data_IF_849250813634
#
_entry.id   IF_849250813634
#
_cell.length_a   1.000
_cell.length_b   1.000
_cell.length_c   1.000
_cell.angle_alpha   90.00
_cell.angle_beta   90.00
_cell.angle_gamma   90.00
#
_symmetry.space_group_name_H-M   'P 1'
#
loop_
_entity.id
_entity.type
_entity.pdbx_description
1 polymer ?
#
# COMPACT_ATOMS: atom_id res chain seq x y z
N UNK A 1 -49.17 46.25 10.60
CA UNK A 1 -50.13 45.04 10.76
C UNK A 1 -50.20 44.38 9.52
N UNK A 2 -49.53 42.84 9.47
CA UNK A 2 -49.85 42.07 9.50
C UNK A 2 -50.69 41.65 7.98
N UNK A 3 -50.72 39.98 7.53
CA UNK A 3 -49.42 39.40 7.71
C UNK A 3 -49.89 38.31 6.37
N UNK A 4 -48.54 37.94 5.55
CA UNK A 4 -49.01 36.83 4.06
C UNK A 4 -47.47 36.20 4.31
N UNK A 5 -47.70 34.61 4.60
CA UNK A 5 -46.71 34.50 4.55
C UNK A 5 -46.25 33.92 3.21
N UNK A 6 -45.53 33.34 2.73
CA UNK A 6 -45.03 32.46 1.65
C UNK A 6 -44.04 31.77 2.00
N UNK A 7 -44.33 30.32 1.97
CA UNK A 7 -43.31 28.97 2.35
C UNK A 7 -42.38 28.60 1.13
N UNK A 8 -41.29 29.07 1.96
CA UNK A 8 -39.73 28.29 1.16
C UNK A 8 -39.41 27.01 1.24
N UNK A 9 -39.41 26.54 0.21
CA UNK A 9 -39.11 25.04 0.00
C UNK A 9 -37.86 24.87 1.20
N UNK A 10 -37.35 24.29 2.09
CA UNK A 10 -36.35 23.74 2.76
C UNK A 10 -35.73 22.64 1.69
N UNK A 11 -33.75 22.73 1.45
CA UNK A 11 -33.33 21.55 0.91
C UNK A 11 -33.33 20.35 1.65
N UNK A 12 -34.20 19.51 0.68
CA UNK A 12 -33.76 17.83 1.27
C UNK A 12 -32.19 17.74 1.34
N UNK A 13 -31.79 17.68 2.71
CA UNK A 13 -30.39 16.70 2.68
C UNK A 13 -30.53 15.32 2.32
N UNK A 14 -29.95 14.84 1.53
CA UNK A 14 -29.78 13.10 1.17
C UNK A 14 -28.69 12.86 2.52
N UNK A 15 -29.74 12.05 3.35
CA UNK A 15 -29.66 11.28 4.38
C UNK A 15 -29.42 9.87 3.57
N UNK A 16 -28.39 9.71 2.94
CA UNK A 16 -27.85 8.36 2.91
C UNK A 16 -27.02 7.91 4.31
N UNK A 17 -26.70 6.10 4.43
CA UNK A 17 -26.56 5.81 5.87
C UNK A 17 -24.86 5.89 5.21
N UNK A 18 -24.01 7.30 5.36
CA UNK A 18 -22.76 6.52 5.83
C UNK A 18 -22.39 5.83 6.72
N UNK A 19 -22.21 4.71 5.95
CA UNK A 19 -21.53 3.67 6.84
C UNK A 19 -19.93 3.98 7.24
N UNK A 20 -20.49 4.42 8.96
CA UNK A 20 -19.27 4.99 9.83
C UNK A 20 -18.43 3.55 10.34
N UNK A 21 -17.62 4.21 9.73
CA UNK A 21 -16.60 3.00 9.98
C UNK A 21 -15.43 2.81 11.03
N UNK A 22 -16.21 3.68 12.09
CA UNK A 22 -16.23 3.69 13.71
C UNK A 22 -16.46 2.78 14.54
N UNK A 23 -16.85 1.78 14.53
CA UNK A 23 -17.58 0.92 15.22
C UNK A 23 -16.69 -0.76 15.12
N UNK A 24 -15.50 -0.81 14.48
CA UNK A 24 -15.58 -2.38 14.09
C UNK A 24 -14.46 -2.01 15.30
N UNK A 25 -14.48 -3.62 15.84
CA UNK A 25 -13.71 -3.89 16.85
C UNK A 25 -12.24 -4.16 16.71
N UNK A 26 -11.20 -4.12 17.60
CA UNK A 26 -9.82 -4.62 17.06
C UNK A 26 -9.61 -5.30 16.89
N UNK A 27 -10.19 -6.70 17.40
CA UNK A 27 -10.49 -7.91 16.13
C UNK A 27 -10.49 -7.69 14.53
N UNK A 28 -11.61 -7.50 14.39
CA UNK A 28 -12.48 -7.13 13.24
C UNK A 28 -11.55 -6.20 12.20
N UNK A 29 -10.81 -4.81 13.22
CA UNK A 29 -10.32 -4.09 12.06
C UNK A 29 -8.67 -5.32 11.85
N UNK A 30 -8.10 -5.61 12.44
CA UNK A 30 -6.26 -6.78 12.23
C UNK A 30 -7.12 -7.73 11.45
N UNK A 31 -8.44 -8.34 11.56
CA UNK A 31 -8.75 -9.80 10.77
C UNK A 31 -9.24 -8.95 9.27
N UNK A 32 -9.65 -7.71 8.80
CA UNK A 32 -10.11 -7.25 7.94
C UNK A 32 -8.72 -6.43 6.94
N UNK A 33 -7.81 -6.00 8.50
CA UNK A 33 -6.65 -5.63 7.35
C UNK A 33 -5.54 -6.53 6.88
N UNK A 34 -5.53 -7.98 7.69
CA UNK A 34 -5.02 -9.20 6.76
C UNK A 34 -6.03 -9.72 5.53
N UNK A 35 -6.93 -9.75 5.85
CA UNK A 35 -7.34 -10.18 4.84
C UNK A 35 -7.64 -9.30 3.65
N UNK A 36 -7.28 -8.16 3.48
CA UNK A 36 -7.02 -6.96 2.42
C UNK A 36 -5.82 -7.32 1.98
N UNK A 37 -4.86 -7.56 2.76
CA UNK A 37 -3.58 -7.55 2.59
C UNK A 37 -3.01 -9.13 1.60
N UNK A 38 -3.89 -10.00 2.29
CA UNK A 38 -3.74 -11.56 1.82
C UNK A 38 -4.45 -11.41 0.12
N UNK A 39 -5.25 -10.47 0.15
CA UNK A 39 -6.20 -10.46 -1.26
C UNK A 39 -5.38 -9.86 -2.36
N UNK A 40 -4.53 -9.19 -1.60
CA UNK A 40 -3.63 -7.87 -3.00
C UNK A 40 -2.57 -9.17 -3.62
N UNK A 41 -2.60 -9.00 -4.87
CA UNK A 41 -1.70 -9.70 -5.59
C UNK A 41 0.25 -9.58 -4.68
N UNK A 42 0.78 -10.20 -4.40
CA UNK A 42 2.21 -10.54 -4.18
C UNK A 42 2.57 -9.67 -5.54
N UNK A 43 3.89 -8.77 -4.55
CA UNK A 43 4.32 -7.53 -5.97
C UNK A 43 5.62 -8.38 -6.33
N UNK A 44 5.94 -9.44 -6.74
CA UNK A 44 6.78 -10.22 -6.99
C UNK A 44 7.32 -10.89 -8.50
N UNK A 45 8.61 -10.67 -8.97
CA UNK A 45 9.41 -10.85 -9.84
C UNK A 45 10.00 -12.35 -9.21
N UNK A 46 10.37 -12.27 -8.06
CA UNK A 46 11.78 -13.35 -7.83
C UNK A 46 10.57 -14.60 -8.02
N UNK A 47 11.17 -15.42 -8.25
CA UNK A 47 10.59 -16.60 -8.13
C UNK A 47 11.36 -17.40 -6.56
N UNK A 48 12.42 -16.97 -5.99
CA UNK A 48 12.78 -17.59 -4.88
C UNK A 48 11.75 -17.57 -3.42
N UNK A 49 10.90 -16.08 -3.67
CA UNK A 49 10.37 -16.24 -2.65
C UNK A 49 9.08 -16.72 -2.82
N UNK A 50 8.38 -17.43 -1.41
CA UNK A 50 7.42 -18.31 -1.40
C UNK A 50 6.64 -17.72 -0.41
N UNK A 51 6.82 -17.15 0.27
CA UNK A 51 5.98 -16.79 1.01
C UNK A 51 7.08 -15.12 1.41
N UNK A 52 5.66 -13.96 2.17
CA UNK A 52 5.66 -12.88 2.57
C UNK A 52 4.96 -12.47 3.75
N UNK A 53 5.20 -12.15 4.99
CA UNK A 53 4.66 -11.15 5.89
C UNK A 53 4.71 -9.76 6.13
N UNK A 54 4.00 -9.21 5.83
CA UNK A 54 3.33 -8.01 5.47
C UNK A 54 2.93 -7.04 7.12
N UNK A 55 3.37 -6.56 7.49
CA UNK A 55 2.97 -5.68 9.26
C UNK A 55 1.59 -4.83 8.81
N UNK A 56 0.36 -5.76 9.94
CA UNK A 56 -0.39 -5.11 9.60
C UNK A 56 -0.29 -3.86 11.05
N UNK A 57 -0.11 -4.11 12.13
CA UNK A 57 -0.40 -2.81 13.20
C UNK A 57 0.78 -1.75 13.06
N UNK A 58 0.30 -0.66 13.34
CA UNK A 58 1.14 0.34 13.48
C UNK A 58 2.98 0.10 14.32
N UNK A 59 2.91 -0.59 15.25
CA UNK A 59 4.50 -0.94 15.57
C UNK A 59 5.10 -1.63 14.52
N UNK A 60 4.51 -2.40 14.06
CA UNK A 60 5.10 -3.75 12.84
C UNK A 60 5.33 -2.71 11.59
N UNK A 61 5.11 -1.87 11.58
CA UNK A 61 5.14 -0.87 10.07
C UNK A 61 6.16 0.49 10.52
N UNK A 62 6.56 0.90 11.60
CA UNK A 62 7.68 1.04 12.13
C UNK A 62 9.14 0.88 11.71
N UNK A 63 9.25 -0.48 11.50
CA UNK A 63 10.02 -1.21 11.61
C UNK A 63 11.10 -0.62 10.41
N UNK A 64 12.30 -0.18 10.72
CA UNK A 64 13.52 0.18 9.65
C UNK A 64 13.67 -0.48 8.31
N UNK A 65 13.13 -1.84 8.45
CA UNK A 65 13.58 -2.64 7.09
C UNK A 65 12.27 -2.55 6.16
N UNK A 66 11.18 -1.92 6.45
CA UNK A 66 9.76 -1.71 5.85
C UNK A 66 8.95 -2.50 6.26
N UNK A 67 7.88 -2.75 5.66
CA UNK A 67 6.45 -3.53 6.13
C UNK A 67 6.70 -4.73 5.37
N UNK A 68 7.64 -5.27 4.90
CA UNK A 68 7.76 -6.63 4.09
C UNK A 68 8.61 -7.29 4.64
N UNK A 69 8.84 -8.70 5.18
CA UNK A 69 9.41 -9.59 4.65
C UNK A 69 9.46 -10.45 3.75
N UNK A 70 10.53 -11.03 3.20
CA UNK A 70 10.20 -11.41 1.91
C UNK A 70 11.25 -13.13 2.32
N UNK A 71 10.36 -14.23 2.36
CA UNK A 71 10.91 -15.51 2.52
C UNK A 71 11.24 -15.91 2.04
N UNK A 72 12.52 -15.98 1.55
CA UNK A 72 12.83 -17.34 0.16
C UNK A 72 13.95 -18.33 0.59
N UNK A 73 14.60 -18.27 1.50
CA UNK A 73 15.18 -19.27 2.05
C UNK A 73 14.05 -20.24 2.95
N UNK A 74 14.26 -21.84 3.12
CA UNK A 74 13.59 -23.15 3.70
C UNK A 74 13.20 -22.96 5.35
N UNK A 75 13.84 -21.67 6.06
CA UNK A 75 13.96 -21.52 6.75
C UNK A 75 14.69 -20.08 7.33
N UNK A 76 13.17 -19.72 8.37
CA UNK A 76 13.58 -17.75 8.70
C UNK A 76 13.25 -18.12 10.08
N UNK A 77 14.25 -17.66 10.75
CA UNK A 77 14.43 -17.43 12.08
C UNK A 77 14.22 -15.69 12.50
N UNK A 78 12.91 -15.52 13.31
CA UNK A 78 12.60 -14.43 13.59
C UNK A 78 13.39 -13.75 14.87
N UNK A 79 13.54 -12.54 15.37
CA UNK A 79 14.33 -12.30 16.98
C UNK A 79 14.55 -10.90 16.96
N UNK A 80 15.01 -10.70 18.46
CA UNK A 80 15.61 -9.67 18.56
C UNK A 80 17.38 -9.39 18.01
N UNK A 81 17.50 -10.40 18.08
CA UNK A 81 19.44 -10.57 17.69
C UNK A 81 19.54 -11.44 16.86
N UNK A 82 19.19 -11.02 15.55
CA UNK A 82 19.48 -11.97 13.99
C UNK A 82 20.41 -11.40 13.22
N UNK A 83 21.40 -12.22 13.13
CA UNK A 83 22.23 -12.11 11.93
C UNK A 83 21.43 -11.23 10.68
N UNK A 84 20.70 -12.06 9.85
CA UNK A 84 20.02 -11.50 8.66
C UNK A 84 18.92 -10.22 9.74
N UNK A 85 19.12 -8.84 9.10
CA UNK A 85 19.04 -8.01 9.97
C UNK A 85 17.03 -7.57 9.25
N UNK A 86 16.70 -8.16 7.68
CA UNK A 86 15.64 -8.40 7.68
C UNK A 86 14.41 -8.69 8.75
N UNK A 87 14.92 -9.79 9.32
CA UNK A 87 14.16 -10.56 10.23
C UNK A 87 14.22 -9.93 11.57
N UNK A 88 15.00 -8.84 11.85
CA UNK A 88 15.14 -8.57 13.31
C UNK A 88 14.15 -7.62 13.84
N UNK A 89 13.35 -7.93 14.74
CA UNK A 89 12.40 -6.90 15.68
C UNK A 89 13.14 -6.36 16.83
N UNK A 90 13.44 -5.03 17.06
CA UNK A 90 13.95 -4.66 17.67
C UNK A 90 13.13 -4.34 18.98
N UNK A 91 12.45 -4.92 19.39
CA UNK A 91 11.82 -4.67 21.12
C UNK A 91 12.26 -5.58 22.22
N UNK A 92 12.53 -5.44 23.56
CA UNK A 92 12.59 -5.64 24.58
C UNK A 92 11.44 -7.13 25.11
N UNK A 93 10.10 -7.10 24.34
CA UNK A 93 9.51 -8.04 24.46
C UNK A 93 9.28 -9.35 23.72
N UNK A 94 10.49 -8.74 22.83
CA UNK A 94 10.83 -10.36 21.82
C UNK A 94 12.25 -10.89 22.08
N UNK A 95 12.12 -12.06 22.73
CA UNK A 95 13.12 -13.04 23.01
C UNK A 95 14.22 -12.86 21.36
N UNK A 96 15.37 -12.98 21.76
CA UNK A 96 16.88 -13.15 20.90
C UNK A 96 16.85 -13.86 19.44
N UNK A 97 16.37 -15.62 19.98
CA UNK A 97 16.05 -16.17 18.76
C UNK A 97 14.34 -16.59 19.28
N UNK A 98 13.26 -16.03 18.73
CA UNK A 98 11.71 -15.27 18.81
C UNK A 98 10.90 -16.82 18.27
N UNK A 99 11.35 -16.60 17.13
CA UNK A 99 10.49 -17.45 16.46
C UNK A 99 10.94 -18.41 15.26
N UNK A 100 10.31 -19.54 14.51
CA UNK A 100 11.08 -19.59 13.13
C UNK A 100 10.01 -19.97 11.98
N UNK A 101 10.17 -19.41 11.00
CA UNK A 101 8.96 -20.02 9.92
C UNK A 101 9.64 -20.48 8.80
N UNK A 102 8.98 -21.90 8.57
CA UNK A 102 10.02 -22.47 7.64
C UNK A 102 8.93 -23.51 6.64
N UNK A 103 9.25 -23.90 5.45
CA UNK A 103 8.71 -24.47 4.75
C UNK A 103 8.74 -26.01 4.65
N UNK A 104 8.21 -27.16 4.65
CA UNK A 104 8.56 -28.56 4.69
C UNK A 104 7.52 -29.15 2.88
N UNK A 105 8.73 -30.02 2.41
CA UNK A 105 7.90 -30.19 1.35
C UNK A 105 7.36 -31.15 1.42
N UNK A 106 6.11 -31.59 1.73
CA UNK A 106 5.08 -32.72 2.19
C UNK A 106 4.89 -34.09 1.35
N UNK A 107 5.61 -34.08 -0.33
CA UNK A 107 5.42 -34.75 -0.94
C UNK A 107 6.64 -34.36 -2.27
N UNK A 108 7.07 -35.47 -2.87
CA UNK A 108 8.08 -35.64 -4.39
C UNK A 108 7.96 -34.61 -4.90
N UNK A 109 6.47 -34.41 -5.12
CA UNK A 109 6.13 -33.55 -6.27
C UNK A 109 6.00 -32.04 -5.78
N UNK A 110 7.26 -31.86 -6.18
CA UNK A 110 7.39 -30.13 -5.61
C UNK A 110 6.14 -28.95 -5.50
N UNK A 111 5.09 -29.15 -5.68
CA UNK A 111 3.69 -28.66 -6.15
C UNK A 111 3.08 -28.45 -4.62
N UNK A 112 3.04 -28.51 -3.68
CA UNK A 112 2.71 -27.76 -2.44
C UNK A 112 3.42 -27.59 -1.33
N UNK A 113 4.48 -26.33 -0.99
CA UNK A 113 5.41 -26.78 0.41
C UNK A 113 3.91 -26.29 1.57
N UNK A 114 4.30 -27.23 2.67
CA UNK A 114 3.54 -26.83 3.76
C UNK A 114 4.06 -25.77 4.60
N UNK A 115 3.68 -24.78 5.08
CA UNK A 115 4.55 -23.74 6.03
C UNK A 115 3.96 -23.72 7.57
N UNK A 116 5.20 -24.08 8.17
CA UNK A 116 5.32 -23.89 9.85
C UNK A 116 5.66 -22.92 10.38
N UNK A 117 5.33 -22.23 11.26
CA UNK A 117 5.87 -21.75 12.37
C UNK A 117 6.18 -22.39 13.72
N UNK A 118 6.93 -22.33 14.34
CA UNK A 118 7.17 -22.94 15.73
C UNK A 118 7.67 -21.42 16.57
N UNK A 119 7.33 -21.41 17.99
CA UNK A 119 7.53 -20.78 18.54
C UNK A 119 8.58 -21.18 19.32
N UNK A 120 9.37 -20.24 19.58
CA UNK A 120 10.90 -20.30 20.23
C UNK A 120 11.24 -19.52 22.05
N UNK A 121 10.22 -18.61 21.72
CA UNK A 121 10.11 -17.30 22.84
C UNK A 121 9.67 -17.67 24.33
N UNK A 122 10.08 -16.56 25.14
CA UNK A 122 9.81 -16.59 26.49
C UNK A 122 8.20 -16.35 26.31
N UNK A 123 8.06 -15.52 25.78
CA UNK A 123 6.29 -13.93 26.26
C UNK A 123 5.35 -15.03 25.16
N UNK A 124 5.86 -16.36 24.09
CA UNK A 124 4.76 -16.88 23.59
C UNK A 124 4.78 -15.93 21.67
N UNK A 125 4.36 -16.86 20.82
CA UNK A 125 4.20 -16.24 19.81
C UNK A 125 2.55 -16.50 18.96
N UNK A 126 1.29 -16.02 18.75
CA UNK A 126 0.20 -15.80 18.45
C UNK A 126 0.13 -15.97 16.64
N UNK A 127 -0.58 -16.81 16.95
CA UNK A 127 -1.09 -17.55 15.30
C UNK A 127 -2.98 -17.05 15.50
N UNK A 128 -3.59 -16.49 15.12
CA UNK A 128 -4.50 -16.43 14.58
C UNK A 128 -5.52 -15.79 16.17
N UNK A 129 -4.81 -15.25 17.07
CA UNK A 129 -5.04 -15.18 18.59
C UNK A 129 -4.78 -16.43 19.31
N UNK A 130 -4.60 -17.48 18.31
CA UNK A 130 -3.90 -18.61 19.67
C UNK A 130 -2.40 -18.70 19.91
N UNK A 131 -2.01 -18.90 20.96
CA UNK A 131 -0.55 -18.46 21.81
C UNK A 131 0.02 -19.69 21.45
N UNK A 132 1.01 -19.68 20.83
CA UNK A 132 2.13 -20.91 20.44
C UNK A 132 2.75 -20.31 21.87
N UNK A 133 3.39 -21.96 22.55
CA UNK A 133 4.66 -21.98 23.36
C UNK A 133 6.08 -22.67 23.15
N UNK A 134 6.96 -22.17 23.46
CA UNK A 134 8.45 -22.89 23.21
C UNK A 134 8.24 -24.21 23.27
N UNK A 135 7.65 -24.65 24.16
CA UNK A 135 7.11 -26.42 24.26
C UNK A 135 6.03 -26.83 23.60
N UNK A 136 5.43 -26.35 22.95
CA UNK A 136 3.98 -26.05 22.21
C UNK A 136 4.79 -26.96 20.82
N UNK A 137 3.56 -27.58 19.77
CA UNK A 137 4.13 -28.37 18.70
C UNK A 137 4.21 -26.95 17.32
N UNK A 138 5.00 -27.16 16.23
CA UNK A 138 4.82 -26.37 15.10
C UNK A 138 3.35 -26.92 14.69
N UNK A 139 2.92 -25.45 14.25
CA UNK A 139 1.73 -25.38 13.69
C UNK A 139 1.60 -24.77 12.04
N UNK A 140 0.55 -25.19 11.19
CA UNK A 140 0.67 -25.02 9.73
C UNK A 140 0.51 -23.76 9.92
N UNK A 141 1.02 -22.74 9.26
CA UNK A 141 0.46 -21.38 8.53
C UNK A 141 -0.43 -21.71 7.16
N UNK A 142 -1.43 -20.67 7.09
CA UNK A 142 -1.98 -20.60 5.84
C UNK A 142 -1.84 -19.11 5.08
N UNK A 143 -2.31 -18.54 4.35
CA UNK A 143 -2.63 -18.07 3.18
C UNK A 143 -3.33 -16.93 4.15
N UNK A 144 -2.96 -15.58 4.54
CA UNK A 144 -4.20 -14.82 5.57
C UNK A 144 -3.50 -14.59 6.63
N UNK A 145 -3.20 -15.83 7.46
CA UNK A 145 -3.18 -15.80 8.64
C UNK A 145 -2.39 -14.62 9.32
N UNK A 146 -2.62 -14.39 10.69
CA UNK A 146 -2.08 -13.25 11.50
C UNK A 146 -0.89 -13.95 12.32
N UNK A 147 0.12 -13.51 12.19
CA UNK A 147 1.53 -14.05 12.97
C UNK A 147 1.51 -12.44 14.05
N UNK A 148 1.70 -12.83 15.22
CA UNK A 148 1.95 -11.78 16.58
C UNK A 148 3.06 -11.92 17.23
N UNK A 149 4.07 -11.76 17.38
CA UNK A 149 5.34 -12.33 18.31
C UNK A 149 4.82 -11.89 19.52
N UNK A 150 4.70 -10.81 20.22
CA UNK A 150 4.79 -10.94 21.89
C UNK A 150 3.79 -10.35 22.82
N UNK A 151 2.52 -10.43 21.84
CA UNK A 151 1.19 -10.37 22.56
C UNK A 151 0.27 -10.27 21.47
N UNK A 152 -1.47 -10.57 21.69
CA UNK A 152 -2.19 -10.48 20.82
C UNK A 152 -2.09 -9.75 19.58
N UNK A 153 -2.41 -9.67 18.59
CA UNK A 153 -2.49 -9.03 17.69
C UNK A 153 -3.02 -7.62 17.30
N UNK A 154 -3.26 -6.83 18.21
CA UNK A 154 -4.19 -5.70 18.82
C UNK A 154 -2.99 -5.00 19.56
N UNK A 155 -1.81 -5.72 20.12
CA UNK A 155 -1.15 -4.86 20.95
C UNK A 155 0.21 -5.10 20.67
N UNK A 156 0.08 -6.00 19.89
CA UNK A 156 1.66 -6.49 19.19
C UNK A 156 2.16 -6.20 18.02
N UNK A 157 3.49 -6.46 17.55
CA UNK A 157 3.90 -6.61 16.18
C UNK A 157 3.19 -7.80 15.51
N UNK A 158 1.94 -7.09 14.91
CA UNK A 158 0.86 -8.06 14.52
C UNK A 158 1.82 -8.17 12.56
N UNK A 159 1.50 -8.70 11.75
CA UNK A 159 1.86 -9.21 10.53
C UNK A 159 0.74 -10.48 9.88
N UNK A 160 0.28 -10.21 8.45
CA UNK A 160 -0.17 -10.82 7.66
C UNK A 160 0.92 -12.10 7.01
N UNK A 161 0.93 -13.30 6.87
CA UNK A 161 1.43 -13.55 6.12
C UNK A 161 0.60 -14.08 4.72
N UNK A 162 1.16 -14.32 3.57
CA UNK A 162 0.79 -14.81 2.17
C UNK A 162 1.49 -15.46 1.52
N UNK A 163 1.18 -16.90 1.53
CA UNK A 163 1.56 -18.04 0.53
C UNK A 163 2.18 -16.66 -0.80
N UNK A 164 2.83 -17.35 -1.32
CA UNK A 164 3.27 -17.24 -3.00
C UNK A 164 3.14 -18.20 -3.75
N UNK A 165 1.95 -18.03 -4.73
CA UNK A 165 0.79 -18.73 -5.46
C UNK A 165 2.35 -19.10 -6.51
N UNK A 166 2.53 -20.56 -6.05
CA UNK A 166 3.34 -21.60 -7.02
C UNK A 166 2.74 -21.36 -8.50
N UNK A 167 3.99 -20.48 -8.79
CA UNK A 167 3.78 -20.45 -10.72
C UNK A 167 3.80 -22.00 -11.44
N UNK A 168 2.07 -22.43 -11.79
CA UNK A 168 2.37 -23.56 -12.10
C UNK A 168 2.73 -23.55 -13.90
N UNK A 169 3.01 -24.22 -13.75
CA UNK A 169 4.12 -24.28 -15.36
C UNK A 169 3.36 -24.59 -16.19
N UNK A 170 2.27 -23.91 -16.79
CA UNK A 170 1.22 -24.03 -18.13
C UNK A 170 1.66 -22.77 -18.30
N UNK A 171 3.46 -22.99 -18.84
CA UNK A 171 4.14 -21.86 -19.76
C UNK A 171 4.06 -22.96 -21.11
N UNK A 172 2.85 -23.57 -21.58
CA UNK A 172 2.51 -23.87 -22.90
C UNK A 172 3.26 -22.40 -23.45
N UNK A 173 3.95 -22.43 -24.34
CA UNK A 173 4.31 -20.93 -25.10
C UNK A 173 3.57 -21.11 -25.98
N UNK A 174 2.87 -20.30 -25.66
CA UNK A 174 1.74 -19.41 -27.06
C UNK A 174 3.52 -17.93 -27.54
N UNK A 175 3.63 -18.42 -28.40
CA UNK A 175 4.04 -16.75 -28.81
C UNK A 175 3.29 -15.69 -28.76
N UNK A 176 3.36 -15.07 -28.15
CA UNK A 176 2.68 -13.92 -27.70
C UNK A 176 3.47 -13.01 -26.80
N UNK A 177 4.09 -11.81 -27.10
CA UNK A 177 4.83 -10.84 -25.98
C UNK A 177 4.02 -10.02 -25.15
N UNK A 178 2.82 -10.50 -24.52
CA UNK A 178 1.93 -10.27 -23.86
C UNK A 178 1.30 -9.84 -22.22
N UNK A 179 2.60 -8.88 -21.46
CA UNK A 179 2.22 -8.77 -19.71
C UNK A 179 0.65 -8.56 -19.71
N UNK A 180 -0.16 -9.68 -19.39
CA UNK A 180 -1.72 -9.36 -19.04
C UNK A 180 -1.40 -9.32 -17.65
N UNK A 181 -2.42 -8.53 -17.06
CA UNK A 181 -2.94 -8.77 -15.63
C UNK A 181 -4.15 -9.57 -15.73
N UNK A 182 -5.03 -9.65 -13.99
CA UNK A 182 -5.62 -10.80 -14.02
C UNK A 182 -7.38 -10.89 -14.75
N UNK A 183 -7.23 -9.61 -15.42
CA UNK A 183 -8.37 -8.96 -16.13
C UNK A 183 -8.23 -9.26 -17.34
N UNK A 184 -9.21 -10.76 -18.05
CA UNK A 184 -8.48 -10.94 -19.44
C UNK A 184 -8.01 -10.07 -20.84
N UNK A 185 -7.87 -10.33 -21.84
CA UNK A 185 -6.57 -9.46 -22.79
C UNK A 185 -7.69 -8.28 -22.88
N UNK A 186 -7.12 -7.66 -22.41
CA UNK A 186 -7.94 -5.75 -22.63
C UNK A 186 -7.98 -5.82 -24.48
N UNK A 187 -9.70 -5.62 -24.65
CA UNK A 187 -9.83 -5.52 -25.84
C UNK A 187 -9.55 -4.65 -26.70
N UNK A 188 -9.05 -5.03 -27.98
CA UNK A 188 -8.29 -4.32 -29.19
C UNK A 188 -9.05 -2.75 -29.36
N UNK A 189 -10.49 -2.69 -29.11
CA UNK A 189 -11.12 -1.75 -29.44
C UNK A 189 -10.75 -0.48 -27.79
N UNK A 190 -10.79 -1.26 -27.15
CA UNK A 190 -10.35 -0.56 -25.50
C UNK A 190 -8.32 0.16 -25.71
N UNK A 191 -7.99 -0.99 -26.75
CA UNK A 191 -6.48 -0.12 -26.18
C UNK A 191 -6.48 0.60 -27.56
N UNK A 192 -7.00 0.86 -28.13
CA UNK A 192 -7.21 1.79 -29.57
C UNK A 192 -7.80 2.69 -29.10
N UNK A 193 -8.58 2.79 -28.30
CA UNK A 193 -9.22 3.66 -27.24
C UNK A 193 -8.43 4.95 -26.73
N UNK A 194 -8.08 3.68 -25.57
CA UNK A 194 -6.72 4.47 -24.44
C UNK A 194 -5.35 4.91 -25.28
N UNK A 195 -5.36 4.41 -26.30
CA UNK A 195 -3.85 5.44 -27.46
C UNK A 195 -3.94 6.16 -27.59
N UNK A 196 -5.55 6.71 -28.37
CA UNK A 196 -6.27 7.73 -28.70
C UNK A 196 -6.44 9.32 -27.96
N UNK A 197 -6.41 8.07 -26.81
CA UNK A 197 -7.05 9.35 -25.38
C UNK A 197 -5.73 10.03 -24.76
N UNK A 198 -4.68 9.36 -24.64
CA UNK A 198 -3.51 9.36 -24.24
C UNK A 198 -3.01 10.66 -25.23
N UNK A 199 -3.30 10.27 -26.44
CA UNK A 199 -2.59 11.17 -27.27
C UNK A 199 -3.41 12.36 -27.97
N UNK A 200 -4.43 12.37 -27.50
CA UNK A 200 -5.13 13.57 -27.66
C UNK A 200 -4.75 14.21 -26.00
N UNK A 201 -4.77 13.48 -25.14
CA UNK A 201 -4.10 14.06 -23.78
C UNK A 201 -3.19 14.72 -23.63
N UNK A 202 -1.79 14.57 -24.37
CA UNK A 202 -0.58 14.47 -24.43
C UNK A 202 -0.64 15.76 -25.36
N UNK A 203 -1.45 16.01 -26.72
CA UNK A 203 -1.76 17.12 -26.99
C UNK A 203 -2.21 18.40 -26.31
N UNK A 204 -3.42 18.09 -25.56
CA UNK A 204 -3.87 19.38 -24.68
C UNK A 204 -2.70 19.45 -23.82
N UNK A 205 -2.02 18.82 -23.00
CA UNK A 205 -0.61 19.33 -22.21
C UNK A 205 -0.11 20.28 -22.89
N UNK A 206 0.17 19.77 -24.50
CA UNK A 206 1.26 20.42 -24.86
C UNK A 206 0.54 21.89 -25.06
N UNK A 207 -0.71 22.17 -25.84
CA UNK A 207 -1.33 23.36 -25.95
C UNK A 207 -1.36 24.17 -24.74
N UNK A 208 -1.73 23.37 -23.96
CA UNK A 208 -1.94 24.12 -22.66
C UNK A 208 -0.59 25.14 -22.24
N UNK A 209 0.91 24.09 -22.27
CA UNK A 209 1.93 24.49 -21.95
C UNK A 209 1.95 25.86 -22.94
N UNK A 210 2.08 25.61 -23.98
CA UNK A 210 2.63 27.08 -24.99
C UNK A 210 1.50 27.89 -24.65
N UNK A 211 0.19 28.21 -24.40
CA UNK A 211 -0.65 29.12 -23.70
C UNK A 211 -0.22 29.78 -22.41
N UNK A 212 0.49 28.89 -20.60
CA UNK A 212 1.16 29.44 -20.25
C UNK A 212 1.96 30.30 -20.32
N UNK A 213 3.31 29.57 -21.38
CA UNK A 213 4.27 30.11 -21.47
C UNK A 213 4.21 31.94 -22.31
N UNK A 214 2.98 32.02 -23.15
CA UNK A 214 2.84 33.00 -23.83
C UNK A 214 2.03 33.95 -22.84
N UNK A 215 1.00 33.68 -21.49
CA UNK A 215 0.64 34.54 -20.84
C UNK A 215 1.94 34.93 -19.97
N UNK A 216 2.41 34.11 -19.45
CA UNK A 216 3.74 34.67 -18.50
C UNK A 216 4.47 35.63 -19.53
N UNK A 217 4.76 35.54 -20.63
CA UNK A 217 5.78 36.48 -21.42
C UNK A 217 5.38 37.57 -21.55
N UNK A 218 3.95 37.85 -21.90
CA UNK A 218 2.66 38.90 -22.12
C UNK A 218 2.73 39.68 -20.48
N UNK A 219 2.39 38.86 -19.57
CA UNK A 219 2.71 39.52 -18.11
C UNK A 219 3.69 40.10 -17.95
N UNK A 220 5.22 39.54 -18.11
CA UNK A 220 6.55 40.10 -18.09
C UNK A 220 6.16 41.55 -18.42
N UNK A 221 6.14 41.25 -20.28
CA UNK A 221 5.86 42.81 -21.29
C UNK A 221 5.22 44.23 -20.05
N UNK A 222 3.82 43.67 -19.94
CA UNK A 222 2.89 44.35 -19.36
C UNK A 222 3.61 44.89 -18.11
N UNK A 223 4.29 44.25 -16.87
CA UNK A 223 4.89 44.52 -15.88
C UNK A 223 5.69 45.57 -16.13
N UNK A 224 6.92 45.50 -17.36
CA UNK A 224 7.93 46.40 -17.61
C UNK A 224 7.32 47.83 -17.83
N UNK A 225 6.21 47.50 -18.93
CA UNK A 225 5.72 48.60 -19.27
C UNK A 225 5.61 49.47 -18.23
N UNK A 226 4.49 48.97 -17.44
CA UNK A 226 3.80 49.56 -16.10
C UNK A 226 4.81 50.19 -15.22
N UNK A 227 6.13 49.69 -14.80
CA UNK A 227 7.24 50.17 -14.04
C UNK A 227 7.83 51.24 -14.93
N UNK A 228 7.91 51.46 -16.32
CA UNK A 228 8.50 52.40 -16.91
C UNK A 228 7.78 53.52 -17.12
N UNK A 229 6.47 53.51 -17.30
CA UNK A 229 5.33 54.39 -17.29
C UNK A 229 5.51 54.83 -15.19
N UNK A 230 5.69 54.50 -14.60
CA UNK A 230 5.27 54.64 -13.60
C UNK A 230 6.39 55.78 -13.12
N UNK A 231 7.82 55.30 -13.55
CA UNK A 231 9.06 55.57 -13.63
C UNK A 231 9.22 57.27 -14.44
N UNK A 232 9.05 57.45 -15.59
CA UNK A 232 8.02 58.45 -16.12
C UNK A 232 7.32 59.11 -15.67
N UNK A 233 6.61 59.02 -15.00
CA UNK A 233 5.26 59.94 -14.38
C UNK A 233 6.44 60.60 -12.97
N UNK A 234 6.82 59.79 -12.58
CA UNK A 234 7.56 59.99 -11.19
C UNK A 234 8.89 61.27 -11.35
N UNK A 235 9.06 60.81 -12.78
CA UNK A 235 10.40 62.41 -13.17
C UNK A 235 9.68 63.44 -13.72
N UNK A 236 8.71 63.04 -13.90
CA UNK A 236 7.83 64.52 -14.65
C UNK A 236 6.63 65.07 -13.50
N UNK A 237 6.53 64.49 -12.47
CA UNK A 237 6.58 64.68 -11.14
C UNK A 237 7.45 65.96 -10.41
N UNK A 238 8.60 65.21 -10.36
CA UNK A 238 9.21 65.80 -9.83
C UNK A 238 10.02 66.77 -10.21
N UNK A 239 9.89 67.28 -11.63
CA UNK A 239 10.49 68.41 -12.29
C UNK A 239 9.82 69.70 -12.49
N UNK A 240 8.61 69.11 -11.62
CA UNK A 240 7.68 70.14 -11.87
C UNK A 240 7.33 70.52 -10.55
N UNK A 241 7.74 70.36 -9.43
CA UNK A 241 7.91 70.95 -7.90
C UNK A 241 9.04 71.93 -7.47
N UNK A 242 9.09 73.17 -7.59
CA UNK A 242 9.91 74.45 -7.16
C UNK A 242 10.28 73.94 -6.17
#
# INVERSE_FOLDING_TARGET
MSDVGESEPTPLKPDGPVLSEESKSPMQFTTSAAAKIASQPLPNYDPSVWGVLTAISNKARKRPQGINMLLTSNEHRIGRCMDDKRFQIDSNAISANHCKIYRKKVDEDMKCASVFLKDTSTNGTFLNWEKLTKVGPEVEVRHGDIISLSAPPQHGAAFAFRKAEEFVGENKRLKGIGIGAPEGPISLDDFRSLQRSNTELRKQLESQVITIDKLRSENRLAVEHHENEKKELKESVAKTLP
#
